data_IF_891796376510
#
_entry.id   IF_891796376510
#
_cell.length_a   1.000
_cell.length_b   1.000
_cell.length_c   1.000
_cell.angle_alpha   90.00
_cell.angle_beta   90.00
_cell.angle_gamma   90.00
#
_symmetry.space_group_name_H-M   'P 1'
#
loop_
_entity.id
_entity.type
_entity.pdbx_description
1 polymer ?
#
# COMPACT_ATOMS: atom_id res chain seq x y z
N UNK A 1 -20.68 -3.83 -5.79
CA UNK A 1 -20.59 -3.89 -4.26
C UNK A 1 -21.39 -4.65 -3.78
N UNK A 2 -20.48 -5.56 -3.20
CA UNK A 2 -21.41 -6.60 -1.96
C UNK A 2 -21.12 -6.04 -0.72
N UNK A 3 -21.94 -5.52 -0.27
CA UNK A 3 -21.81 -5.81 1.53
C UNK A 3 -23.10 -6.50 1.63
N UNK A 4 -22.51 -8.07 1.88
CA UNK A 4 -23.49 -8.85 2.84
C UNK A 4 -23.68 -8.69 4.27
N UNK A 5 -24.56 -7.43 4.53
CA UNK A 5 -25.00 -7.55 5.61
C UNK A 5 -25.18 -8.75 6.03
N UNK A 6 -24.76 -9.21 7.25
CA UNK A 6 -24.77 -10.80 8.51
C UNK A 6 -26.35 -9.92 9.17
N UNK A 7 -27.42 -10.21 8.78
CA UNK A 7 -28.72 -10.20 8.99
C UNK A 7 -28.39 -11.10 10.29
N UNK A 8 -28.87 -11.23 11.56
CA UNK A 8 -29.10 -12.01 12.03
C UNK A 8 -30.52 -12.70 12.14
N UNK A 9 -30.18 -14.21 12.63
CA UNK A 9 -31.39 -15.66 12.40
C UNK A 9 -31.79 -15.82 11.48
N UNK A 10 -31.10 -17.31 11.39
CA UNK A 10 -31.77 -18.58 11.36
C UNK A 10 -30.62 -19.32 11.62
N UNK A 11 -31.23 -20.61 12.52
CA UNK A 11 -30.43 -21.77 13.43
C UNK A 11 -29.90 -22.52 11.49
N UNK A 12 -28.48 -22.98 11.43
CA UNK A 12 -28.29 -24.46 11.46
C UNK A 12 -26.49 -24.08 11.03
N UNK A 13 -25.79 -24.58 12.20
CA UNK A 13 -24.53 -24.84 12.42
C UNK A 13 -23.80 -24.24 11.36
N UNK A 14 -23.44 -22.88 11.18
CA UNK A 14 -23.02 -21.97 10.84
C UNK A 14 -21.89 -21.52 11.56
N UNK A 15 -20.79 -22.24 11.46
CA UNK A 15 -19.68 -21.17 12.22
C UNK A 15 -19.63 -19.90 12.36
N UNK A 16 -19.49 -18.72 13.63
CA UNK A 16 -19.59 -17.45 14.02
C UNK A 16 -18.86 -16.58 13.18
N UNK A 17 -19.00 -15.80 12.64
CA UNK A 17 -17.94 -15.05 12.79
C UNK A 17 -17.47 -13.91 13.19
N UNK A 18 -17.09 -13.79 13.80
CA UNK A 18 -16.92 -12.48 14.55
C UNK A 18 -16.38 -11.53 14.05
N UNK A 19 -17.17 -10.25 14.07
CA UNK A 19 -17.10 -8.75 14.41
C UNK A 19 -16.69 -7.96 15.12
N UNK A 20 -15.57 -7.02 15.08
CA UNK A 20 -15.29 -5.65 16.06
C UNK A 20 -15.31 -4.55 15.11
N UNK A 21 -15.27 -3.35 15.82
CA UNK A 21 -15.55 -2.23 14.99
C UNK A 21 -14.20 -1.13 16.12
N UNK A 22 -13.40 -0.39 15.36
CA UNK A 22 -12.75 0.61 15.89
C UNK A 22 -11.93 -0.17 17.23
N UNK A 23 -11.20 -0.91 17.03
CA UNK A 23 -10.42 -1.86 17.71
C UNK A 23 -9.24 -2.37 17.27
N UNK A 24 -8.06 -2.22 18.04
CA UNK A 24 -6.76 -3.19 17.38
C UNK A 24 -7.21 -4.45 16.71
N UNK A 25 -6.82 -4.87 15.44
CA UNK A 25 -7.02 -6.27 14.75
C UNK A 25 -5.66 -6.58 15.01
N UNK A 26 -5.54 -7.87 15.40
CA UNK A 26 -4.13 -9.03 15.66
C UNK A 26 -4.51 -10.17 14.63
N UNK A 27 -4.21 -10.43 13.87
CA UNK A 27 -4.45 -10.98 12.55
C UNK A 27 -3.29 -11.98 12.73
N UNK A 28 -3.00 -13.42 13.07
CA UNK A 28 -2.21 -14.31 13.43
C UNK A 28 -2.16 -15.65 12.85
N UNK A 29 -1.01 -16.33 12.06
CA UNK A 29 -1.73 -17.79 11.58
C UNK A 29 -0.06 -18.26 12.62
N UNK A 30 0.11 -19.62 11.92
CA UNK A 30 1.57 -20.42 11.45
C UNK A 30 2.77 -19.82 11.63
N UNK A 31 2.63 -18.60 10.69
CA UNK A 31 3.72 -17.85 10.32
C UNK A 31 3.74 -16.69 10.98
N UNK A 32 3.01 -15.85 10.46
CA UNK A 32 2.57 -14.55 10.87
C UNK A 32 1.86 -13.82 11.80
N UNK A 33 2.89 -12.60 12.31
CA UNK A 33 1.26 -11.91 13.23
C UNK A 33 1.57 -10.53 12.70
N UNK A 34 0.02 -9.81 12.28
CA UNK A 34 0.47 -8.78 11.54
C UNK A 34 -0.76 -7.99 12.90
N UNK A 35 -0.31 -6.41 13.05
CA UNK A 35 -0.90 -5.95 14.30
C UNK A 35 -1.44 -4.92 13.56
N UNK A 36 -2.43 -4.29 13.53
CA UNK A 36 -3.11 -3.15 12.91
C UNK A 36 -3.49 -2.27 14.50
N UNK A 37 -3.67 -1.21 14.69
CA UNK A 37 -4.23 -0.51 15.81
C UNK A 37 -5.77 -0.26 15.38
N UNK A 38 -6.63 0.33 16.23
CA UNK A 38 -7.85 1.10 16.30
C UNK A 38 -8.11 2.53 15.53
N UNK A 39 -6.93 2.93 14.95
CA UNK A 39 -6.78 3.79 13.67
C UNK A 39 -6.62 3.08 12.45
N UNK A 40 -6.86 2.23 12.45
CA UNK A 40 -6.45 1.64 10.86
C UNK A 40 -4.55 1.61 10.39
N UNK A 41 -3.82 2.21 11.28
CA UNK A 41 -2.77 2.21 10.68
C UNK A 41 -1.95 0.42 11.28
N UNK A 42 -1.64 -0.05 10.20
CA UNK A 42 -0.53 -0.95 10.07
C UNK A 42 1.25 -0.78 10.49
N UNK A 43 0.77 -1.36 12.55
CA UNK A 43 1.93 -1.09 13.11
C UNK A 43 3.05 -2.20 12.67
N UNK A 44 3.06 -3.46 12.65
CA UNK A 44 4.57 -4.49 12.29
C UNK A 44 3.96 -5.53 12.01
N UNK A 45 4.47 -6.13 11.05
CA UNK A 45 4.62 -7.83 10.64
C UNK A 45 5.50 -8.85 11.54
N UNK A 46 5.25 -9.23 12.22
CA UNK A 46 6.38 -10.43 12.40
C UNK A 46 6.53 -11.62 11.84
N UNK A 47 7.19 -12.59 11.59
CA UNK A 47 7.55 -13.85 11.03
C UNK A 47 7.91 -14.45 12.58
N UNK A 48 6.98 -15.24 12.59
CA UNK A 48 6.84 -16.29 13.88
C UNK A 48 7.97 -17.16 13.98
N UNK A 49 8.31 -17.85 12.53
CA UNK A 49 8.94 -19.07 12.36
C UNK A 49 10.59 -18.43 12.41
N UNK A 50 10.92 -17.31 12.01
CA UNK A 50 12.05 -16.55 11.55
C UNK A 50 12.09 -15.52 12.79
N UNK A 51 11.54 -16.00 13.53
CA UNK A 51 11.19 -14.58 14.61
C UNK A 51 12.06 -12.86 13.59
N UNK A 52 11.70 -12.64 12.72
CA UNK A 52 11.45 -11.51 11.96
C UNK A 52 10.76 -10.47 12.37
N UNK A 53 10.92 -9.33 12.79
CA UNK A 53 10.26 -8.04 12.57
C UNK A 53 10.01 -6.28 12.29
N UNK A 54 9.05 -6.53 11.29
CA UNK A 54 9.17 -5.06 10.16
C UNK A 54 8.25 -4.46 10.59
N UNK A 55 8.83 -3.52 11.68
CA UNK A 55 7.86 -1.97 11.90
C UNK A 55 7.76 -1.44 10.82
N UNK A 56 6.56 -0.82 10.88
CA UNK A 56 5.83 0.38 9.57
C UNK A 56 5.69 1.47 10.90
N UNK A 57 6.14 2.83 9.87
CA UNK A 57 5.83 3.63 10.96
C UNK A 57 4.74 4.54 10.05
N UNK A 58 4.26 4.03 9.07
CA UNK A 58 2.79 4.51 8.27
C UNK A 58 2.68 3.65 7.01
N UNK A 59 1.53 3.59 7.24
CA UNK A 59 1.04 2.62 6.17
C UNK A 59 -0.31 3.15 5.15
N UNK A 60 -0.59 3.79 4.01
CA UNK A 60 -1.93 4.42 3.59
C UNK A 60 -2.14 4.53 2.17
N UNK A 61 -2.80 4.93 2.17
CA UNK A 61 -2.87 5.91 0.62
C UNK A 61 -2.74 7.72 0.47
N UNK A 62 -2.55 7.50 -0.69
CA UNK A 62 -1.47 9.11 -0.80
C UNK A 62 -2.05 9.67 -1.76
N UNK A 63 -1.90 10.51 -2.81
CA UNK A 63 -2.11 11.35 -3.66
C UNK A 63 -1.42 12.13 -3.90
N UNK A 64 -0.48 12.25 -5.18
CA UNK A 64 0.21 13.51 -5.72
C UNK A 64 -1.24 14.19 -6.61
N UNK A 65 -0.69 15.47 -6.78
CA UNK A 65 -1.29 16.55 -7.65
C UNK A 65 -1.21 16.47 -8.89
N UNK A 66 -1.61 16.29 -10.06
CA UNK A 66 -1.20 16.78 -11.21
C UNK A 66 -0.66 18.03 -11.95
N UNK A 67 -0.05 18.45 -12.49
CA UNK A 67 0.72 19.06 -13.13
C UNK A 67 -0.44 20.07 -13.96
N UNK A 68 -0.94 20.76 -14.12
CA UNK A 68 -1.70 21.60 -14.92
C UNK A 68 -0.80 22.57 -15.59
N UNK A 69 -0.01 21.61 -16.33
CA UNK A 69 0.48 22.36 -17.83
C UNK A 69 -0.34 22.37 -19.00
N UNK A 70 -0.21 23.04 -20.00
CA UNK A 70 -0.97 23.30 -21.36
C UNK A 70 -0.02 22.53 -22.17
N UNK A 71 1.25 22.22 -22.31
CA UNK A 71 1.97 20.88 -23.22
C UNK A 71 2.65 22.61 -23.68
N UNK A 72 3.00 23.66 -24.17
CA UNK A 72 3.60 24.73 -25.13
C UNK A 72 4.96 24.88 -25.00
N UNK A 73 5.51 23.66 -23.58
CA UNK A 73 7.01 23.89 -23.24
C UNK A 73 7.63 22.87 -22.70
N UNK A 74 8.74 22.39 -22.37
CA UNK A 74 8.87 21.59 -21.28
C UNK A 74 8.54 21.82 -20.06
N UNK A 75 8.84 23.24 -20.02
CA UNK A 75 8.32 24.09 -18.36
C UNK A 75 6.89 24.06 -18.44
N UNK A 76 6.23 23.87 -19.00
CA UNK A 76 4.58 23.93 -18.92
C UNK A 76 4.47 22.31 -19.36
N UNK A 77 4.86 21.29 -19.11
CA UNK A 77 4.45 20.13 -19.34
C UNK A 77 3.60 19.65 -18.24
N UNK A 78 2.28 18.76 -19.01
CA UNK A 78 1.40 18.50 -17.99
C UNK A 78 1.54 17.26 -17.39
N UNK A 79 1.17 17.01 -16.61
CA UNK A 79 0.87 15.33 -16.12
C UNK A 79 -0.26 14.84 -16.87
N UNK A 80 -0.32 13.65 -17.48
CA UNK A 80 -1.45 12.76 -18.45
C UNK A 80 -0.60 11.66 -18.43
N UNK A 81 -1.89 10.53 -19.88
CA UNK A 81 -1.61 9.07 -19.61
C UNK A 81 0.18 8.43 -19.93
N UNK A 82 0.50 9.74 -20.37
CA UNK A 82 1.90 9.27 -20.09
C UNK A 82 3.48 9.88 -19.19
N UNK A 83 3.36 10.83 -19.01
CA UNK A 83 3.79 11.75 -17.90
C UNK A 83 3.26 11.96 -16.93
N UNK A 84 3.97 11.56 -15.76
CA UNK A 84 3.81 11.45 -13.93
C UNK A 84 4.66 12.67 -13.98
N UNK A 85 3.64 14.02 -13.42
CA UNK A 85 4.27 14.93 -13.42
C UNK A 85 4.11 15.91 -12.08
N UNK A 86 4.02 15.33 -10.60
CA UNK A 86 3.00 16.12 -9.65
C UNK A 86 3.84 17.37 -9.26
N UNK A 87 2.89 17.95 -8.98
CA UNK A 87 3.00 19.67 -8.53
C UNK A 87 3.50 19.99 -7.70
N UNK A 88 3.90 18.62 -6.00
CA UNK A 88 4.47 19.03 -5.00
C UNK A 88 5.43 17.48 -5.27
N UNK A 89 6.67 17.56 -4.43
CA UNK A 89 7.51 16.37 -4.13
C UNK A 89 7.08 15.35 -2.85
N UNK A 90 5.82 16.12 -2.36
CA UNK A 90 5.39 15.22 -0.77
C UNK A 90 3.73 15.03 -1.47
N UNK A 91 3.46 14.09 -1.18
CA UNK A 91 1.96 14.13 -1.34
C UNK A 91 0.98 13.75 -0.11
N UNK A 92 -0.43 14.07 -0.45
CA UNK A 92 -1.49 14.56 0.33
C UNK A 92 -1.90 12.98 0.98
N UNK A 93 -2.14 12.55 2.25
CA UNK A 93 -2.82 11.95 2.41
C UNK A 93 -4.08 11.70 1.82
N UNK A 94 -4.60 10.08 1.38
CA UNK A 94 -6.36 10.44 0.82
C UNK A 94 -7.62 10.76 1.92
N UNK A 95 -6.99 10.17 3.45
CA UNK A 95 -7.78 10.95 4.30
C UNK A 95 -6.77 11.02 5.53
N UNK A 96 -7.50 11.74 6.26
CA UNK A 96 -6.65 12.12 7.97
C UNK A 96 -7.45 11.30 8.75
N UNK A 97 -8.64 10.60 8.67
CA UNK A 97 -9.97 9.95 9.24
C UNK A 97 -10.12 8.32 9.02
N UNK A 98 -9.86 7.53 9.66
CA UNK A 98 -9.80 5.93 9.20
C UNK A 98 -10.85 5.03 9.84
N UNK A 99 -11.00 4.63 9.95
CA UNK A 99 -12.46 3.57 10.64
C UNK A 99 -12.14 1.94 10.27
N UNK A 100 -11.71 1.44 11.00
CA UNK A 100 -11.57 -0.04 11.40
C UNK A 100 -12.51 -1.38 11.30
N UNK A 101 -12.58 -2.20 10.78
CA UNK A 101 -13.20 -3.53 11.16
C UNK A 101 -12.47 -4.68 10.53
N UNK A 102 -12.11 -5.29 12.49
CA UNK A 102 -11.99 -6.94 12.43
C UNK A 102 -12.89 -8.27 11.93
N UNK A 103 -12.59 -8.69 11.62
CA UNK A 103 -13.16 -10.17 11.22
C UNK A 103 -12.66 -11.12 11.42
N UNK A 104 -12.87 -12.31 11.97
CA UNK A 104 -13.01 -13.66 12.37
C UNK A 104 -13.67 -14.12 11.71
N UNK A 105 -12.89 -15.01 10.44
CA UNK A 105 -13.68 -16.00 9.68
C UNK A 105 -13.10 -17.17 10.36
N UNK A 106 -13.89 -18.94 9.44
CA UNK A 106 -13.23 -19.80 9.92
C UNK A 106 -12.16 -20.21 9.36
N UNK A 107 -11.77 -19.68 7.81
CA UNK A 107 -10.24 -19.97 7.78
C UNK A 107 -9.11 -18.97 7.73
N UNK A 108 -9.67 -17.55 7.86
CA UNK A 108 -9.15 -16.53 7.41
C UNK A 108 -9.17 -15.19 8.79
N UNK A 109 -8.15 -14.23 8.82
CA UNK A 109 -8.93 -13.04 9.16
C UNK A 109 -8.08 -12.11 8.47
N UNK A 110 -9.31 -11.05 8.89
CA UNK A 110 -9.45 -9.61 8.15
C UNK A 110 -9.44 -8.61 8.99
N UNK A 111 -9.03 -7.30 8.27
CA UNK A 111 -8.94 -5.76 8.94
C UNK A 111 -9.46 -5.29 7.72
N UNK A 112 -11.05 -4.46 7.97
CA UNK A 112 -11.20 -3.57 6.74
C UNK A 112 -10.96 -2.00 7.01
N UNK A 113 -10.38 -1.82 6.39
CA UNK A 113 -10.13 -0.11 6.67
C UNK A 113 -10.59 0.92 5.71
N UNK A 114 -11.71 1.64 6.37
CA UNK A 114 -12.13 2.57 5.28
C UNK A 114 -11.78 3.76 5.47
N UNK A 115 -11.25 4.45 4.79
CA UNK A 115 -10.13 5.83 4.75
C UNK A 115 -11.38 6.95 4.20
N UNK A 116 -12.24 6.85 3.37
CA UNK A 116 -13.51 7.86 3.01
C UNK A 116 -14.44 6.55 1.74
N UNK A 117 -15.19 7.43 1.41
CA UNK A 117 -16.41 6.90 0.78
C UNK A 117 -15.82 6.65 -0.39
N UNK A 118 -14.88 6.70 -1.01
CA UNK A 118 -13.80 6.14 -2.26
C UNK A 118 -12.58 5.48 -2.38
N UNK A 119 -12.18 5.07 -1.07
CA UNK A 119 -10.79 4.61 -0.91
C UNK A 119 -11.12 3.64 0.12
N UNK A 120 -11.08 2.29 -0.21
CA UNK A 120 -10.86 1.54 1.27
C UNK A 120 -9.79 0.04 0.95
N UNK A 121 -9.01 -0.68 1.67
CA UNK A 121 -8.70 -1.47 1.87
C UNK A 121 -8.67 -2.52 3.00
N UNK A 122 -8.25 -3.96 2.54
CA UNK A 122 -8.58 -5.02 3.23
C UNK A 122 -7.28 -5.91 3.41
N UNK A 123 -6.84 -5.86 4.88
CA UNK A 123 -5.66 -6.72 5.23
C UNK A 123 -6.20 -8.03 5.84
N UNK A 124 -5.54 -8.94 4.82
CA UNK A 124 -6.43 -10.59 5.48
C UNK A 124 -4.94 -11.27 5.57
N UNK A 125 -4.76 -12.49 6.02
CA UNK A 125 -4.48 -13.80 6.72
C UNK A 125 -5.17 -14.65 6.83
N UNK A 126 -4.61 -15.84 5.78
CA UNK A 126 -5.57 -17.07 5.99
C UNK A 126 -4.71 -17.97 6.47
N UNK A 127 -4.94 -18.95 6.99
CA UNK A 127 -4.46 -19.73 8.02
C UNK A 127 -3.11 -20.61 7.83
N UNK A 128 -2.76 -20.77 6.68
CA UNK A 128 -1.72 -21.44 6.38
C UNK A 128 -0.81 -21.20 5.38
N UNK A 129 -1.24 -19.17 4.77
CA UNK A 129 -0.75 -17.99 4.30
C UNK A 129 0.57 -17.56 4.97
N UNK A 130 1.72 -18.34 3.93
CA UNK A 130 2.73 -17.29 4.47
C UNK A 130 3.26 -15.57 3.96
N UNK A 131 2.40 -15.34 3.43
CA UNK A 131 1.61 -13.85 3.04
C UNK A 131 0.63 -13.24 3.33
N UNK A 132 0.80 -11.56 3.76
CA UNK A 132 -0.43 -11.05 3.88
C UNK A 132 -1.21 -10.56 2.98
N UNK A 133 -2.19 -10.89 2.85
CA UNK A 133 -3.12 -10.11 0.99
C UNK A 133 -3.22 -9.15 1.52
N UNK A 134 -3.33 -7.93 0.89
CA UNK A 134 -3.80 -6.32 0.53
C UNK A 134 -4.92 -6.56 -0.48
N UNK A 135 -5.94 -6.18 -0.30
CA UNK A 135 -7.01 -5.72 -0.76
C UNK A 135 -7.06 -4.74 -1.05
N UNK A 136 -7.49 -3.38 -2.39
CA UNK A 136 -7.34 -2.32 -1.74
C UNK A 136 -8.61 -1.82 -3.34
N UNK A 137 -9.34 -1.18 -2.89
CA UNK A 137 -10.75 -0.57 -3.51
C UNK A 137 -10.41 1.02 -3.68
N UNK A 138 -10.25 1.70 -5.18
CA UNK A 138 -9.99 3.00 -5.41
C UNK A 138 -10.92 3.51 -6.19
N UNK A 139 -11.86 4.53 -6.11
CA UNK A 139 -12.74 4.86 -7.22
C UNK A 139 -13.99 5.24 -6.88
N UNK A 140 -14.94 6.49 -7.66
CA UNK A 140 -14.25 7.31 -8.21
C UNK A 140 -13.62 8.11 -7.33
N UNK A 141 -12.35 8.55 -8.07
CA UNK A 141 -11.38 9.49 -7.59
C UNK A 141 -12.16 11.06 -8.37
N UNK A 142 -12.48 11.24 -6.88
CA UNK A 142 -12.63 12.85 -6.83
C UNK A 142 -12.10 13.92 -7.60
N UNK A 143 -12.65 14.85 -8.50
CA UNK A 143 -12.08 15.73 -9.61
C UNK A 143 -12.85 16.83 -9.35
N UNK A 144 -13.87 17.47 -8.72
CA UNK A 144 -14.43 18.48 -8.72
C UNK A 144 -13.97 19.56 -8.03
N UNK A 145 -12.53 19.16 -7.73
CA UNK A 145 -11.89 20.66 -7.77
C UNK A 145 -11.23 20.72 -8.42
N UNK A 146 -11.19 20.01 -9.46
CA UNK A 146 -10.15 20.67 -10.78
C UNK A 146 -8.90 20.18 -10.52
N UNK A 147 -8.46 19.43 -9.54
CA UNK A 147 -7.13 19.14 -8.88
C UNK A 147 -7.26 17.17 -10.24
N UNK A 148 -6.29 16.82 -10.94
CA UNK A 148 -5.91 14.99 -11.18
C UNK A 148 -5.60 15.07 -9.89
N UNK A 149 -5.66 13.81 -9.38
CA UNK A 149 -5.27 12.96 -8.65
C UNK A 149 -4.67 11.58 -9.01
N UNK A 150 -3.34 11.53 -8.62
CA UNK A 150 -2.26 9.86 -8.62
C UNK A 150 -2.00 9.65 -7.79
N UNK A 151 -3.08 8.07 -7.31
CA UNK A 151 -2.97 7.26 -5.96
C UNK A 151 -1.76 6.94 -5.74
N UNK A 152 -1.96 6.51 -4.64
CA UNK A 152 -0.65 5.62 -4.44
C UNK A 152 -0.97 5.26 -3.06
N UNK A 153 -0.44 3.63 -3.15
CA UNK A 153 -0.16 2.59 -1.66
C UNK A 153 1.35 3.29 -0.90
N UNK A 154 1.56 3.18 -0.10
CA UNK A 154 2.97 3.66 0.39
C UNK A 154 3.36 3.00 2.38
N UNK A 155 4.02 2.66 2.43
CA UNK A 155 4.77 1.45 3.06
C UNK A 155 5.85 2.22 3.67
N UNK A 156 5.76 2.72 4.92
CA UNK A 156 7.24 3.16 5.54
C UNK A 156 7.36 2.68 6.49
N UNK A 157 8.49 2.00 6.79
CA UNK A 157 9.87 1.27 7.41
C UNK A 157 10.62 1.64 7.96
N UNK A 158 11.54 0.96 9.21
CA UNK A 158 12.63 1.04 9.24
C UNK A 158 13.90 0.43 9.17
N UNK A 159 13.62 -0.44 7.97
CA UNK A 159 14.81 -1.09 7.02
C UNK A 159 15.61 -0.01 6.04
N UNK A 160 16.70 -0.43 6.29
CA UNK A 160 17.61 0.63 5.95
C UNK A 160 18.30 0.43 5.07
N UNK A 161 17.63 0.76 3.67
CA UNK A 161 17.73 0.15 2.42
C UNK A 161 18.23 1.21 1.25
N UNK A 162 20.01 2.03 2.21
CA UNK A 162 20.24 2.49 1.28
C UNK A 162 20.29 3.22 0.42
N UNK A 163 19.27 3.64 0.02
CA UNK A 163 18.77 4.52 -0.96
C UNK A 163 18.35 3.29 -2.19
N UNK A 164 18.51 2.13 -2.02
CA UNK A 164 18.38 0.81 -2.54
C UNK A 164 16.84 0.29 -3.08
N UNK A 165 16.38 0.08 -4.12
CA UNK A 165 15.16 -1.00 -4.14
C UNK A 165 15.15 -1.26 -5.41
N UNK A 166 14.96 -2.67 -5.65
CA UNK A 166 14.82 -3.66 -6.57
C UNK A 166 13.36 -4.09 -7.18
N UNK A 167 13.33 -4.09 -8.74
CA UNK A 167 12.06 -4.39 -8.92
C UNK A 167 12.30 -5.26 -10.30
N UNK A 168 11.27 -5.89 -10.69
CA UNK A 168 11.34 -6.92 -11.92
C UNK A 168 11.24 -6.04 -13.11
N UNK A 169 11.96 -6.88 -14.06
CA UNK A 169 11.57 -6.77 -15.73
C UNK A 169 10.97 -7.70 -16.63
N UNK A 170 9.29 -6.88 -16.52
CA UNK A 170 8.78 -7.90 -17.29
C UNK A 170 8.70 -9.35 -16.57
N UNK A 171 8.54 -9.62 -15.54
CA UNK A 171 8.13 -10.60 -14.13
C UNK A 171 9.47 -11.41 -14.42
N UNK A 172 10.39 -10.64 -14.78
CA UNK A 172 11.76 -11.97 -14.77
C UNK A 172 12.88 -11.33 -14.06
N UNK A 173 13.69 -11.49 -14.42
CA UNK A 173 14.96 -10.53 -14.43
C UNK A 173 14.72 -9.13 -13.09
N UNK A 174 15.59 -8.77 -12.02
CA UNK A 174 15.56 -8.45 -11.10
C UNK A 174 16.79 -7.24 -11.34
N UNK A 175 15.66 -5.97 -11.20
CA UNK A 175 16.98 -4.78 -11.81
C UNK A 175 17.13 -4.35 -9.89
N UNK A 176 18.14 -3.65 -9.64
CA UNK A 176 19.00 -2.55 -8.55
C UNK A 176 18.44 -1.50 -9.07
N UNK A 177 17.81 -0.86 -8.46
CA UNK A 177 17.48 1.01 -8.77
C UNK A 177 17.79 1.50 -6.95
N UNK A 178 18.96 2.87 -7.78
CA UNK A 178 19.06 3.66 -6.58
C UNK A 178 18.75 4.87 -6.81
N UNK A 179 17.79 5.61 -6.10
CA UNK A 179 17.75 6.36 -5.92
C UNK A 179 18.08 7.61 -6.61
N UNK A 180 17.61 8.67 -7.42
CA UNK A 180 18.53 9.92 -8.21
C UNK A 180 19.80 9.58 -8.72
N UNK A 181 19.86 8.15 -9.26
CA UNK A 181 20.99 7.67 -9.99
C UNK A 181 20.41 6.91 -11.11
N UNK A 182 21.62 7.28 -12.09
CA UNK A 182 21.56 6.68 -13.31
C UNK A 182 23.38 5.93 -13.58
N UNK A 183 23.02 4.59 -13.73
CA UNK A 183 24.38 3.44 -13.92
C UNK A 183 25.16 4.50 -15.33
N UNK A 184 24.85 5.10 -16.11
CA UNK A 184 25.06 5.19 -17.54
C UNK A 184 25.15 6.34 -18.12
N UNK A 185 25.20 7.44 -17.28
CA UNK A 185 25.29 8.88 -17.40
C UNK A 185 25.21 9.75 -16.18
N UNK A 186 25.82 10.72 -15.56
CA UNK A 186 25.79 11.73 -14.56
C UNK A 186 24.08 12.45 -14.81
N UNK A 187 23.16 11.73 -13.68
CA UNK A 187 21.87 12.26 -13.37
C UNK A 187 21.89 13.82 -13.26
N UNK A 188 21.47 14.57 -13.69
CA UNK A 188 20.85 15.77 -13.48
C UNK A 188 19.23 15.39 -12.46
N UNK A 189 18.69 16.04 -11.16
CA UNK A 189 17.58 15.79 -10.52
C UNK A 189 16.70 16.89 -11.17
N UNK A 190 15.95 16.63 -11.99
CA UNK A 190 14.67 17.49 -12.48
C UNK A 190 13.55 17.42 -11.88
N UNK A 191 13.24 16.19 -11.68
CA UNK A 191 11.83 15.57 -11.21
C UNK A 191 12.36 14.98 -10.08
N UNK A 192 12.07 15.04 -8.88
CA UNK A 192 12.80 13.99 -7.49
C UNK A 192 11.81 13.13 -7.62
N UNK A 193 10.61 13.06 -7.36
CA UNK A 193 9.80 11.80 -7.17
C UNK A 193 9.93 11.25 -9.02
N UNK A 194 9.45 11.57 -10.04
CA UNK A 194 8.72 10.81 -11.18
C UNK A 194 10.18 10.26 -11.83
N UNK A 195 11.60 11.02 -11.65
CA UNK A 195 12.77 10.49 -11.99
C UNK A 195 13.00 9.14 -11.19
N UNK A 196 12.36 8.68 -10.30
CA UNK A 196 12.47 7.00 -9.50
C UNK A 196 11.51 6.42 -9.29
N UNK A 197 10.42 7.10 -10.33
CA UNK A 197 9.58 5.93 -11.12
C UNK A 197 10.02 4.48 -12.04
N UNK A 198 9.72 3.46 -11.83
CA UNK A 198 9.61 2.52 -12.45
C UNK A 198 8.97 1.10 -12.60
N UNK A 199 8.23 0.83 -13.78
CA UNK A 199 7.50 0.29 -13.79
C UNK A 199 7.80 -1.21 -12.98
N UNK A 200 6.47 -1.84 -12.42
CA UNK A 200 6.56 -2.89 -11.83
C UNK A 200 5.63 -4.04 -11.86
N UNK A 201 5.71 -5.25 -13.09
CA UNK A 201 4.73 -6.00 -13.57
C UNK A 201 4.31 -7.38 -12.11
N UNK A 202 5.12 -7.51 -11.49
CA UNK A 202 5.24 -8.62 -10.38
C UNK A 202 5.73 -8.24 -8.98
N UNK A 203 6.73 -7.82 -8.87
CA UNK A 203 7.54 -7.19 -7.55
C UNK A 203 8.28 -6.25 -7.13
N UNK A 204 7.84 -5.83 -6.45
CA UNK A 204 9.14 -4.74 -5.68
C UNK A 204 9.54 -5.32 -4.30
N UNK A 205 10.81 -4.55 -4.07
CA UNK A 205 11.15 -4.69 -2.84
C UNK A 205 12.52 -3.52 -2.50
N UNK A 206 12.65 -3.54 -0.88
CA UNK A 206 13.23 -2.94 -0.03
C UNK A 206 13.95 -3.88 0.95
N UNK A 207 15.12 -3.79 0.97
CA UNK A 207 15.86 -4.96 1.95
C UNK A 207 16.91 -4.08 2.88
N UNK A 208 17.53 -4.53 4.74
CA UNK A 208 18.66 -4.48 5.00
C UNK A 208 19.55 -5.67 5.34
N UNK A 209 20.42 -5.48 6.06
CA UNK A 209 21.15 -6.81 6.29
C UNK A 209 20.40 -8.44 7.05
N UNK A 210 19.51 -7.92 7.46
CA UNK A 210 18.49 -8.88 8.41
C UNK A 210 16.96 -8.86 7.51
N UNK A 211 16.73 -8.03 7.17
CA UNK A 211 15.31 -7.81 6.91
C UNK A 211 15.14 -7.71 5.25
N UNK A 212 14.00 -8.54 4.64
CA UNK A 212 13.49 -8.11 3.66
C UNK A 212 11.86 -7.59 2.68
N UNK A 213 11.53 -6.53 3.17
CA UNK A 213 9.97 -6.66 3.08
C UNK A 213 9.95 -5.97 1.10
N UNK A 214 9.12 -7.11 0.97
CA UNK A 214 8.52 -7.49 -0.48
C UNK A 214 6.84 -7.59 -0.99
N UNK A 215 6.53 -6.86 -1.90
CA UNK A 215 5.65 -6.52 -1.94
C UNK A 215 5.14 -7.24 -3.69
N UNK A 216 4.04 -7.96 -3.91
CA UNK A 216 3.92 -8.27 -5.00
C UNK A 216 2.96 -8.00 -5.71
N UNK A 217 2.36 -7.85 -6.62
CA UNK A 217 1.43 -7.28 -7.37
C UNK A 217 0.92 -8.08 -8.76
#
# INVERSE_FOLDING_TARGET
FFFRLATENNNNNEKQVLVTHNSECILQNEYLRVEIDCQGNLNKITNLKKKIVVPFSNQGFYWYGSYPGNNSGSEFQASGAYIFRPISSDPEPVSSKRSITCVKGQNFQSAIILFNNWASQEISLYDDAKMVEVEWTVGPIPVYDNIGKEIILRYDTDIQSDSKFYTDANGREVLERIRDYRPTWNYSKVEPVSGNYYPINSRIWIKDSNRQLTVLT
#
